data_IF_306932011848
#
_entry.id   IF_306932011848
#
_cell.length_a   1.000
_cell.length_b   1.000
_cell.length_c   1.000
_cell.angle_alpha   90.00
_cell.angle_beta   90.00
_cell.angle_gamma   90.00
#
_symmetry.space_group_name_H-M   'P 1'
#
loop_
_entity.id
_entity.type
_entity.pdbx_description
1 polymer ?
#
# COMPACT_ATOMS: atom_id res chain seq x y z
N UNK A 1 11.44 -8.16 37.88
CA UNK A 1 11.20 -6.47 36.92
C UNK A 1 11.68 -6.61 35.63
N UNK A 2 10.94 -6.82 34.44
CA UNK A 2 11.25 -6.93 32.93
C UNK A 2 10.45 -5.53 32.19
N UNK A 3 11.63 -4.46 32.04
CA UNK A 3 10.99 -3.87 31.03
C UNK A 3 10.65 -3.63 29.54
N UNK A 4 9.60 -4.29 29.69
CA UNK A 4 8.38 -4.10 28.37
C UNK A 4 8.35 -2.77 27.90
N UNK A 5 9.03 -2.00 26.62
CA UNK A 5 8.35 -1.17 26.12
C UNK A 5 7.12 -0.42 26.53
N UNK A 6 6.59 0.33 26.90
CA UNK A 6 5.26 1.06 26.99
C UNK A 6 4.78 1.14 25.86
N UNK A 7 3.69 0.21 24.93
CA UNK A 7 3.52 0.45 23.84
C UNK A 7 2.73 2.13 24.37
N UNK A 8 2.92 3.06 23.53
CA UNK A 8 1.64 4.25 23.05
C UNK A 8 1.03 3.70 22.28
N UNK A 9 -0.10 3.83 22.94
CA UNK A 9 -1.20 3.34 22.49
C UNK A 9 -1.89 4.21 21.31
N UNK A 10 -1.72 3.50 20.22
CA UNK A 10 -1.86 4.61 19.27
C UNK A 10 -3.83 4.96 19.24
N UNK A 11 -3.88 6.27 19.11
CA UNK A 11 -5.39 6.87 19.32
C UNK A 11 -6.07 6.80 18.23
N UNK A 12 -5.50 6.55 16.71
CA UNK A 12 -6.23 6.67 15.62
C UNK A 12 -5.89 4.93 14.68
N UNK A 13 -6.99 4.25 14.41
CA UNK A 13 -6.73 3.56 13.57
C UNK A 13 -6.53 3.70 12.68
N UNK A 14 -6.35 2.47 11.44
CA UNK A 14 -6.09 2.75 10.07
C UNK A 14 -7.56 1.99 9.40
N UNK A 15 -7.71 2.61 8.07
CA UNK A 15 -8.93 2.27 7.35
C UNK A 15 -9.31 0.94 7.25
N UNK A 16 -7.56 0.09 7.06
CA UNK A 16 -7.94 -1.14 6.91
C UNK A 16 -7.67 -1.82 8.13
N UNK A 17 -7.82 -1.66 9.09
CA UNK A 17 -7.66 -2.27 10.82
C UNK A 17 -9.03 -1.65 10.90
N UNK A 18 -9.58 -1.01 11.26
CA UNK A 18 -11.07 -1.02 11.20
C UNK A 18 -12.25 -1.78 10.28
N UNK A 19 -12.06 -1.62 9.29
CA UNK A 19 -12.81 -2.61 8.09
C UNK A 19 -12.38 -4.19 8.50
N UNK A 20 -10.68 -4.70 8.73
CA UNK A 20 -10.84 -5.98 8.94
C UNK A 20 -11.25 -6.30 10.52
N UNK A 21 -11.75 -5.54 11.49
CA UNK A 21 -12.50 -5.55 12.52
C UNK A 21 -13.77 -5.50 12.38
N UNK A 22 -14.66 -4.69 11.43
CA UNK A 22 -15.85 -5.34 11.21
C UNK A 22 -16.48 -5.98 10.26
N UNK A 23 -15.53 -6.56 9.56
CA UNK A 23 -15.30 -8.18 8.87
C UNK A 23 -15.27 -9.24 9.89
N UNK A 24 -14.57 -9.24 10.59
CA UNK A 24 -14.20 -10.21 11.52
C UNK A 24 -15.33 -11.27 12.08
N UNK A 25 -15.69 -12.54 11.57
CA UNK A 25 -16.41 -13.31 12.22
C UNK A 25 -16.19 -13.53 13.81
N UNK A 26 -17.20 -13.28 15.20
CA UNK A 26 -16.80 -13.56 15.54
C UNK A 26 -18.04 -13.79 16.44
N UNK A 27 -18.45 -15.46 17.35
CA UNK A 27 -19.28 -15.95 17.94
C UNK A 27 -20.36 -15.30 18.86
N UNK A 28 -19.92 -14.25 19.44
CA UNK A 28 -20.58 -13.49 20.60
C UNK A 28 -20.57 -12.38 19.94
N UNK A 29 -20.78 -12.10 18.81
CA UNK A 29 -21.37 -10.40 18.00
C UNK A 29 -22.16 -10.81 16.64
N UNK A 30 -23.08 -10.45 17.58
CA UNK A 30 -24.47 -10.19 16.14
C UNK A 30 -23.66 -9.45 15.38
N UNK A 31 -23.03 -9.63 14.40
CA UNK A 31 -21.96 -8.58 13.01
C UNK A 31 -23.27 -8.82 12.22
N UNK A 32 -24.44 -7.98 11.72
CA UNK A 32 -25.35 -7.48 10.87
C UNK A 32 -24.94 -7.68 9.93
N UNK A 33 -23.73 -6.94 9.17
CA UNK A 33 -23.21 -6.48 7.77
C UNK A 33 -22.95 -7.88 7.60
N UNK A 34 -22.66 -9.12 8.32
CA UNK A 34 -22.21 -10.09 8.05
C UNK A 34 -23.10 -11.00 7.33
N UNK A 35 -24.94 -10.96 7.95
CA UNK A 35 -25.88 -11.55 7.28
C UNK A 35 -26.56 -11.26 6.11
N UNK A 36 -26.10 -9.94 5.60
CA UNK A 36 -26.76 -9.31 4.06
C UNK A 36 -26.60 -10.07 3.20
N UNK A 37 -25.47 -10.77 2.79
CA UNK A 37 -25.30 -11.58 1.50
C UNK A 37 -25.07 -10.87 0.68
N UNK A 38 -25.84 -10.38 -0.75
CA UNK A 38 -25.49 -10.11 -1.57
C UNK A 38 -25.00 -8.41 -1.25
N UNK A 39 -25.68 -7.79 -0.13
CA UNK A 39 -24.92 -6.42 0.20
C UNK A 39 -23.96 -6.63 0.98
N UNK A 40 -23.61 -7.51 1.77
CA UNK A 40 -21.80 -8.18 2.16
C UNK A 40 -21.15 -7.89 1.15
N UNK A 41 -21.44 -8.36 0.09
CA UNK A 41 -20.53 -8.76 -1.08
C UNK A 41 -20.37 -7.19 -1.73
N UNK A 42 -21.43 -6.24 -1.78
CA UNK A 42 -21.06 -5.28 -2.49
C UNK A 42 -20.08 -3.87 -1.57
N UNK A 43 -20.32 -4.47 -0.07
CA UNK A 43 -19.50 -3.37 0.87
C UNK A 43 -18.31 -4.02 1.08
N UNK A 44 -18.01 -5.29 0.30
CA UNK A 44 -16.26 -5.79 0.19
C UNK A 44 -15.86 -4.70 -0.90
N UNK A 45 -16.60 -5.38 -1.92
CA UNK A 45 -15.99 -4.39 -3.19
C UNK A 45 -15.61 -3.11 -2.75
N UNK A 46 -16.76 -2.25 -2.21
CA UNK A 46 -16.82 -1.24 -1.95
C UNK A 46 -15.30 -0.14 -0.92
N UNK A 47 -15.54 -1.58 -0.28
CA UNK A 47 -14.17 -0.94 1.05
C UNK A 47 -12.58 -1.12 0.15
N UNK A 48 -12.92 -2.46 -0.71
CA UNK A 48 -11.71 -2.90 -1.54
C UNK A 48 -11.19 -1.26 -2.28
N UNK A 49 -12.21 -0.82 -3.07
CA UNK A 49 -11.77 0.33 -4.10
C UNK A 49 -11.07 1.26 -2.86
N UNK A 50 -12.46 1.83 -1.60
CA UNK A 50 -11.58 2.65 -0.90
C UNK A 50 -10.55 2.45 -0.77
N UNK A 51 -10.17 1.49 0.01
CA UNK A 51 -9.17 0.75 0.24
C UNK A 51 -7.60 1.10 -0.49
N UNK A 52 -7.62 0.65 -1.97
CA UNK A 52 -7.20 1.24 -3.16
C UNK A 52 -6.82 2.49 -3.51
N UNK A 53 -7.69 3.12 -3.67
CA UNK A 53 -7.76 4.87 -3.91
C UNK A 53 -6.96 5.78 -2.37
N UNK A 54 -6.87 4.93 -1.22
CA UNK A 54 -6.39 5.27 -0.27
C UNK A 54 -4.94 4.97 -0.34
N UNK A 55 -4.56 3.92 -0.97
CA UNK A 55 -3.01 3.19 -1.18
C UNK A 55 -2.54 4.36 -2.06
N UNK A 56 -3.18 4.54 -3.44
CA UNK A 56 -2.93 5.54 -4.67
C UNK A 56 -2.37 6.96 -3.95
N UNK A 57 -3.43 7.73 -3.07
CA UNK A 57 -2.99 8.88 -2.86
C UNK A 57 -2.13 8.88 -1.95
N UNK A 58 -1.49 7.84 -1.58
CA UNK A 58 -0.60 8.08 -0.55
C UNK A 58 0.55 7.87 -1.72
N UNK A 59 0.85 6.87 -2.56
CA UNK A 59 1.52 7.32 -3.45
C UNK A 59 1.77 8.51 -4.38
N UNK A 60 0.56 8.75 -4.78
CA UNK A 60 0.62 10.12 -5.47
C UNK A 60 0.94 11.63 -4.74
N UNK A 61 1.10 11.35 -3.69
CA UNK A 61 1.12 12.65 -2.68
C UNK A 61 2.21 13.33 -2.73
N UNK A 62 2.56 14.70 -2.98
CA UNK A 62 4.52 14.42 -3.27
C UNK A 62 4.87 14.68 -1.99
N UNK A 63 4.79 14.34 -0.59
CA UNK A 63 5.45 14.59 0.43
C UNK A 63 6.17 13.09 0.09
N UNK A 64 5.51 12.34 0.40
CA UNK A 64 5.73 10.92 0.66
C UNK A 64 6.73 10.47 -0.85
N UNK A 65 6.44 11.36 -2.09
CA UNK A 65 6.82 11.28 -3.72
C UNK A 65 8.47 11.33 -3.11
N UNK A 66 8.55 12.41 -2.79
CA UNK A 66 9.89 13.35 -2.10
C UNK A 66 10.61 12.60 -1.30
N UNK A 67 9.96 11.50 -0.47
CA UNK A 67 11.08 10.59 -0.25
C UNK A 67 11.20 9.27 -0.49
N UNK A 68 10.04 8.79 -1.06
CA UNK A 68 10.38 7.89 -2.21
C UNK A 68 11.47 7.89 -3.72
N UNK A 69 11.19 9.02 -3.92
CA UNK A 69 12.40 9.11 -4.63
C UNK A 69 13.65 9.77 -4.15
N UNK A 70 13.99 10.15 -3.29
CA UNK A 70 15.37 9.90 -2.45
C UNK A 70 15.64 8.79 -2.58
N UNK A 71 14.99 7.50 -1.78
CA UNK A 71 15.36 6.41 -1.46
C UNK A 71 15.71 5.79 -2.85
N UNK A 72 14.79 5.89 -3.96
CA UNK A 72 15.50 5.55 -5.27
C UNK A 72 16.71 6.17 -5.92
N UNK A 73 16.97 7.53 -5.40
CA UNK A 73 17.97 8.02 -5.99
C UNK A 73 19.35 7.38 -5.40
N UNK A 74 19.24 7.20 -3.64
CA UNK A 74 19.76 6.66 -3.45
C UNK A 74 20.56 5.10 -3.84
N UNK A 75 19.33 4.63 -4.02
CA UNK A 75 19.85 3.22 -4.22
C UNK A 75 20.32 3.30 -5.88
N UNK A 76 19.93 4.04 -6.57
CA UNK A 76 20.33 4.50 -7.90
C UNK A 76 22.02 4.55 -8.23
N UNK A 77 22.25 5.39 -6.98
CA UNK A 77 23.55 6.29 -6.78
C UNK A 77 24.40 5.50 -6.51
N UNK A 78 24.41 4.04 -5.33
CA UNK A 78 24.48 3.12 -4.65
C UNK A 78 24.86 2.21 -5.87
N UNK A 79 23.72 1.58 -7.00
CA UNK A 79 23.93 1.01 -8.32
C UNK A 79 24.97 1.31 -8.71
N UNK A 80 24.67 2.97 -9.62
CA UNK A 80 25.69 3.18 -10.41
C UNK A 80 27.10 3.58 -9.94
N UNK A 81 27.10 3.24 -9.01
CA UNK A 81 28.42 2.86 -8.08
C UNK A 81 28.80 1.69 -8.33
N UNK A 82 28.01 0.68 -8.41
CA UNK A 82 28.54 -0.78 -8.77
C UNK A 82 28.47 -1.12 -10.10
N UNK A 83 28.43 0.40 -11.14
CA UNK A 83 28.76 -0.22 -12.46
C UNK A 83 27.71 0.35 -13.74
N UNK A 84 26.23 0.43 -13.54
CA UNK A 84 25.60 0.54 -14.75
C UNK A 84 25.32 1.81 -14.88
N UNK A 85 25.69 2.47 -16.13
CA UNK A 85 24.97 3.57 -16.64
C UNK A 85 24.59 4.32 -17.64
N UNK A 86 23.06 4.52 -17.44
CA UNK A 86 22.34 4.71 -18.38
C UNK A 86 20.67 5.70 -17.96
N UNK A 87 20.51 6.86 -17.58
CA UNK A 87 20.53 7.94 -17.27
C UNK A 87 19.45 9.20 -18.28
N UNK A 88 18.79 7.98 -19.34
CA UNK A 88 17.98 9.18 -20.14
C UNK A 88 16.56 8.24 -20.28
N UNK A 89 15.52 9.06 -19.73
CA UNK A 89 14.10 9.33 -19.68
C UNK A 89 13.31 9.73 -18.14
N UNK A 90 13.47 11.29 -18.24
CA UNK A 90 13.01 11.54 -17.32
C UNK A 90 11.34 12.49 -17.64
N UNK A 91 10.47 12.12 -17.30
CA UNK A 91 8.64 12.45 -17.87
C UNK A 91 8.13 12.07 -16.49
N UNK A 92 7.29 13.22 -16.55
CA UNK A 92 5.98 13.51 -15.35
C UNK A 92 6.39 12.04 -13.83
N UNK A 93 6.43 12.61 -13.01
CA UNK A 93 7.47 11.42 -11.92
C UNK A 93 6.69 11.13 -10.86
N UNK A 94 4.99 10.66 -10.36
CA UNK A 94 4.97 9.84 -9.73
C UNK A 94 5.29 8.36 -10.07
N UNK A 95 6.15 7.74 -9.03
CA UNK A 95 7.31 6.91 -9.20
C UNK A 95 5.71 6.00 -8.10
N UNK A 96 5.12 5.35 -8.72
CA UNK A 96 4.63 3.91 -8.26
C UNK A 96 5.60 2.81 -8.40
N UNK A 97 5.96 1.94 -7.10
CA UNK A 97 6.60 0.73 -7.05
C UNK A 97 5.68 -0.40 -7.74
N UNK A 98 7.24 -1.45 -8.19
CA UNK A 98 6.69 -2.19 -8.63
C UNK A 98 5.70 -3.21 -8.04
N UNK A 99 5.66 -2.88 -6.53
CA UNK A 99 4.70 -3.83 -5.65
C UNK A 99 3.00 -3.25 -5.89
N UNK A 100 3.11 -1.99 -6.55
CA UNK A 100 1.64 -1.61 -7.23
C UNK A 100 1.12 -2.74 -8.06
N UNK A 101 0.39 -3.60 -8.01
CA UNK A 101 -0.27 -4.57 -8.53
C UNK A 101 -1.12 -3.99 -10.11
N UNK A 102 -1.28 -4.64 -11.24
CA UNK A 102 -1.97 -3.90 -12.23
C UNK A 102 -1.23 -2.17 -12.84
N UNK A 103 0.07 -1.95 -12.24
CA UNK A 103 0.78 -1.11 -12.95
C UNK A 103 1.38 -1.17 -14.25
N UNK A 104 2.25 -0.34 -14.80
CA UNK A 104 3.01 -0.50 -16.05
C UNK A 104 4.28 -1.46 -15.93
N UNK A 105 5.11 -1.25 -14.19
CA UNK A 105 5.91 -1.76 -13.95
C UNK A 105 5.44 -3.46 -13.44
N UNK A 106 4.60 -3.68 -12.70
CA UNK A 106 4.21 -4.93 -11.83
C UNK A 106 3.69 -5.88 -13.40
N UNK A 107 3.41 -5.47 -14.41
CA UNK A 107 3.17 -6.08 -15.80
C UNK A 107 4.29 -6.30 -16.24
N UNK A 108 5.44 -5.15 -16.13
CA UNK A 108 6.42 -5.50 -17.12
C UNK A 108 7.15 -6.98 -16.09
N UNK A 109 7.22 -6.77 -15.13
CA UNK A 109 8.21 -7.69 -14.10
C UNK A 109 7.29 -9.25 -14.13
N UNK A 110 6.12 -9.04 -14.35
CA UNK A 110 5.52 -10.62 -14.60
C UNK A 110 5.15 -11.17 -15.91
N UNK A 111 5.44 -10.23 -17.21
CA UNK A 111 5.70 -11.06 -18.26
C UNK A 111 6.33 -10.70 -19.53
N UNK A 112 7.62 -9.50 -18.84
CA UNK A 112 8.60 -9.65 -19.75
C UNK A 112 10.18 -9.97 -19.40
N UNK A 113 10.21 -10.80 -18.34
CA UNK A 113 11.41 -11.13 -17.85
C UNK A 113 10.79 -12.65 -17.78
N UNK A 114 10.80 -13.70 -18.80
CA UNK A 114 11.03 -14.75 -19.14
C UNK A 114 12.03 -15.12 -20.18
#
# INVERSE_FOLDING_TARGET
MSLLPSSRKRKTVSCREYYVYKLQIREQDKSYILRFGRLLKHCIVANYVKLETMRLDFFTHSSNQKRLRRENYQGLIDSVVAGVQQAGKIGKRVYLPSTFIGGPRDMRHRYLTQ
#
